data_IF_189610827112
#
_entry.id   IF_189610827112
#
_cell.length_a   1.000
_cell.length_b   1.000
_cell.length_c   1.000
_cell.angle_alpha   90.00
_cell.angle_beta   90.00
_cell.angle_gamma   90.00
#
_symmetry.space_group_name_H-M   'P 1'
#
loop_
_entity.id
_entity.type
_entity.pdbx_description
1 polymer ?
#
# COMPACT_ATOMS: atom_id res chain seq x y z
N UNK A 1 22.99 -11.48 0.57
CA UNK A 1 22.08 -10.48 -0.50
C UNK A 1 20.48 -11.00 -0.46
N UNK A 2 19.93 -10.20 -0.96
CA UNK A 2 18.18 -10.10 -1.61
C UNK A 2 17.44 -10.21 -0.47
N UNK A 3 17.63 -8.81 0.07
CA UNK A 3 16.13 -7.81 0.81
C UNK A 3 15.95 -7.12 -0.05
N UNK A 4 16.83 -6.18 -0.99
CA UNK A 4 16.44 -5.15 -2.32
C UNK A 4 15.94 -5.71 -3.55
N UNK A 5 15.94 -7.14 -4.10
CA UNK A 5 15.31 -7.94 -5.20
C UNK A 5 13.90 -8.57 -4.60
N UNK A 6 13.77 -8.29 -3.39
CA UNK A 6 12.07 -8.52 -3.13
C UNK A 6 11.79 -7.26 -2.60
N UNK A 7 12.15 -6.22 -2.40
CA UNK A 7 10.90 -5.18 -2.24
C UNK A 7 10.98 -4.70 -3.28
N UNK A 8 11.58 -4.60 -4.23
CA UNK A 8 11.45 -4.43 -6.06
C UNK A 8 10.58 -5.21 -6.80
N UNK A 9 10.40 -6.35 -6.21
CA UNK A 9 9.50 -7.39 -6.80
C UNK A 9 7.95 -7.08 -6.50
N UNK A 10 7.81 -6.68 -4.79
CA UNK A 10 6.63 -6.06 -4.16
C UNK A 10 6.09 -5.00 -4.85
N UNK A 11 7.16 -4.06 -4.88
CA UNK A 11 6.78 -2.57 -5.35
C UNK A 11 5.87 -3.08 -7.23
N UNK A 12 6.97 -3.97 -7.59
CA UNK A 12 6.49 -3.69 -9.44
C UNK A 12 4.86 -4.67 -9.31
N UNK A 13 4.11 -5.57 -7.80
CA UNK A 13 3.12 -6.19 -7.72
C UNK A 13 1.90 -5.32 -7.61
N UNK A 14 2.52 -4.65 -6.40
CA UNK A 14 2.00 -2.76 -5.42
C UNK A 14 1.58 -2.01 -6.85
N UNK A 15 2.29 -1.87 -7.92
CA UNK A 15 2.07 -0.63 -9.02
C UNK A 15 1.19 -1.59 -9.82
N UNK A 16 1.36 -2.80 -10.13
CA UNK A 16 0.43 -3.35 -10.64
C UNK A 16 -1.43 -3.56 -10.20
N UNK A 17 -1.14 -3.08 -9.18
CA UNK A 17 -2.32 -3.09 -8.75
C UNK A 17 -3.29 -1.56 -8.85
N UNK A 18 -2.41 -0.61 -9.45
CA UNK A 18 -3.02 0.78 -9.43
C UNK A 18 -2.72 1.56 -8.41
N UNK A 19 -1.90 1.07 -7.27
CA UNK A 19 -1.33 2.11 -6.17
C UNK A 19 -0.45 2.76 -6.67
N UNK A 20 -0.25 4.32 -6.53
CA UNK A 20 0.21 5.24 -7.32
C UNK A 20 1.65 5.56 -6.19
N UNK A 21 1.52 4.77 -5.21
CA UNK A 21 2.17 5.02 -3.97
C UNK A 21 2.69 3.43 -3.58
N UNK A 22 3.04 2.73 -4.72
CA UNK A 22 3.41 1.52 -4.45
C UNK A 22 4.94 1.28 -3.48
N UNK A 23 5.60 1.93 -3.63
CA UNK A 23 7.19 1.94 -2.89
C UNK A 23 6.69 2.33 -1.42
N UNK A 24 5.52 3.28 -1.15
CA UNK A 24 5.22 3.12 0.34
C UNK A 24 4.83 1.57 0.52
N UNK A 25 4.08 1.36 0.10
CA UNK A 25 3.56 0.01 0.21
C UNK A 25 4.20 -1.20 0.22
N UNK A 26 5.15 -1.28 -0.60
CA UNK A 26 5.92 -2.34 -0.65
C UNK A 26 7.23 -2.14 0.23
N UNK A 27 7.08 -1.87 1.11
CA UNK A 27 7.78 -1.78 2.83
C UNK A 27 7.23 -2.76 3.63
N UNK A 28 7.33 -3.43 4.45
CA UNK A 28 7.10 -4.14 5.70
C UNK A 28 5.83 -3.48 6.14
N UNK A 29 4.59 -4.63 6.22
CA UNK A 29 3.77 -4.28 6.78
C UNK A 29 3.55 -3.86 8.13
N UNK A 30 4.41 -4.09 8.99
CA UNK A 30 4.86 -3.66 10.27
C UNK A 30 5.59 -2.38 10.37
N UNK A 31 6.15 -1.38 9.06
CA UNK A 31 6.77 -0.31 9.49
C UNK A 31 5.60 0.45 8.31
N UNK A 32 3.96 0.29 8.13
CA UNK A 32 3.17 0.90 7.63
C UNK A 32 2.87 1.40 9.03
N UNK A 33 3.32 2.69 8.65
CA UNK A 33 3.31 3.72 10.05
C UNK A 33 1.68 4.05 10.09
N UNK A 34 1.38 5.23 11.07
CA UNK A 34 0.46 5.96 11.43
C UNK A 34 -0.44 6.79 10.19
N UNK A 35 -1.44 6.97 10.27
CA UNK A 35 -2.26 8.23 9.29
C UNK A 35 -1.35 9.55 9.06
N UNK A 36 -0.62 9.81 10.38
CA UNK A 36 0.41 11.02 10.36
C UNK A 36 1.26 10.58 9.75
N UNK A 37 2.05 9.62 9.66
CA UNK A 37 3.02 8.88 8.76
C UNK A 37 3.12 9.00 7.29
N UNK A 38 1.40 8.57 6.56
CA UNK A 38 1.28 8.57 5.77
C UNK A 38 1.12 10.33 4.97
N UNK A 39 0.45 11.04 5.94
CA UNK A 39 0.20 12.71 5.59
C UNK A 39 1.37 13.40 5.54
N UNK A 40 2.87 12.78 6.50
CA UNK A 40 3.89 13.51 6.08
C UNK A 40 4.90 13.08 4.73
N UNK A 41 4.61 11.69 4.63
CA UNK A 41 4.87 10.92 3.44
C UNK A 41 4.74 11.88 2.23
N UNK A 42 3.38 11.86 1.52
CA UNK A 42 2.28 12.35 0.83
C UNK A 42 2.76 14.23 0.58
N UNK A 43 2.92 14.52 1.89
CA UNK A 43 2.93 16.11 1.62
C UNK A 43 4.51 16.46 1.49
N UNK A 44 5.14 15.77 1.57
CA UNK A 44 6.60 15.76 1.48
C UNK A 44 7.25 15.29 -0.57
N UNK A 45 6.16 14.14 -0.99
CA UNK A 45 6.11 14.16 -2.19
C UNK A 45 4.81 15.10 -2.90
N UNK A 46 4.39 15.53 -2.10
CA UNK A 46 3.27 16.65 -3.33
C UNK A 46 3.51 17.85 -2.26
N UNK A 47 4.50 18.87 -2.69
CA UNK A 47 4.16 20.00 -2.03
C UNK A 47 3.30 20.72 -1.93
N UNK A 48 2.62 21.65 -1.45
CA UNK A 48 1.68 22.48 -1.71
C UNK A 48 0.51 21.66 -1.52
N UNK A 49 0.31 20.28 -0.87
CA UNK A 49 -1.48 19.81 -0.90
C UNK A 49 -1.86 19.96 0.53
N UNK A 50 -2.96 19.99 0.19
CA UNK A 50 -3.93 20.16 1.75
C UNK A 50 -4.12 18.41 2.71
N UNK A 51 -3.87 18.78 3.95
CA UNK A 51 -4.19 17.40 5.02
C UNK A 51 -4.94 16.63 4.45
N UNK A 52 -6.68 17.23 3.65
CA UNK A 52 -7.39 16.46 3.22
C UNK A 52 -7.05 15.76 2.07
N UNK A 53 -6.66 16.11 1.09
CA UNK A 53 -5.91 15.19 0.12
C UNK A 53 -4.98 14.65 0.11
N UNK A 54 -4.54 14.33 1.26
CA UNK A 54 -3.66 13.47 1.78
C UNK A 54 -5.00 12.46 2.16
N UNK A 55 -5.38 12.47 3.08
CA UNK A 55 -6.94 11.34 3.52
C UNK A 55 -7.23 10.72 1.99
N UNK A 56 -7.55 11.69 1.45
CA UNK A 56 -8.13 11.11 0.37
C UNK A 56 -7.51 9.83 -0.42
N UNK A 57 -6.17 10.31 -0.52
CA UNK A 57 -5.43 9.70 -1.28
C UNK A 57 -5.33 8.38 -0.57
N UNK A 58 -4.81 8.78 0.73
CA UNK A 58 -5.01 7.22 1.45
C UNK A 58 -6.29 6.49 1.51
N UNK A 59 -7.04 6.81 1.50
CA UNK A 59 -8.96 6.16 1.21
C UNK A 59 -9.04 5.53 0.23
N UNK A 60 -8.46 6.05 -0.74
CA UNK A 60 -8.10 5.50 -2.47
C UNK A 60 -7.57 3.79 -1.97
N UNK A 61 -6.10 4.11 -1.76
CA UNK A 61 -4.69 3.35 -2.08
C UNK A 61 -5.43 1.93 -1.09
N UNK A 62 -5.81 2.47 0.35
CA UNK A 62 -6.36 1.70 1.30
C UNK A 62 -7.38 0.59 0.82
N UNK A 63 -8.57 1.43 -0.20
CA UNK A 63 -9.45 0.44 -0.81
C UNK A 63 -9.10 -0.41 -1.83
N UNK A 64 -8.29 0.29 -2.65
CA UNK A 64 -7.28 -0.88 -3.50
C UNK A 64 -6.44 -2.15 -2.83
N UNK A 65 -5.84 -1.63 -2.07
CA UNK A 65 -5.42 -2.96 -1.08
C UNK A 65 -6.23 -3.62 -0.26
N UNK A 66 -7.32 -3.37 0.26
CA UNK A 66 -8.60 -4.03 0.74
C UNK A 66 -8.86 -5.32 -0.02
N UNK A 67 -9.34 -4.62 -1.04
CA UNK A 67 -9.54 -5.51 -2.29
C UNK A 67 -8.69 -6.22 -2.75
N UNK A 68 -7.84 -6.40 -3.29
CA UNK A 68 -6.34 -7.29 -3.81
C UNK A 68 -6.17 -8.31 -2.46
N UNK A 69 -6.53 -8.01 -1.22
CA UNK A 69 -6.05 -8.66 0.05
C UNK A 69 -7.18 -9.67 0.07
N UNK A 70 -8.33 -8.82 -0.07
CA UNK A 70 -9.58 -9.67 0.01
C UNK A 70 -9.68 -10.70 -1.41
N UNK A 71 -9.61 -10.50 -2.41
CA UNK A 71 -9.31 -11.27 -3.57
C UNK A 71 -8.60 -12.72 -3.35
N UNK A 72 -7.02 -12.66 -2.33
CA UNK A 72 -6.09 -13.43 -2.54
C UNK A 72 -6.49 -14.24 -1.14
N UNK A 73 -7.26 -13.59 -0.20
CA UNK A 73 -8.34 -14.88 1.05
C UNK A 73 -8.85 -15.55 0.62
N UNK A 74 -9.89 -15.39 -0.40
CA UNK A 74 -10.93 -15.66 -1.21
C UNK A 74 -10.87 -17.80 -2.57
N UNK A 75 -9.26 -17.88 -2.07
CA UNK A 75 -8.30 -18.86 -2.70
C UNK A 75 -7.90 -19.47 -1.77
N UNK A 76 -8.72 -19.47 -0.67
CA UNK A 76 -8.18 -20.54 0.14
C UNK A 76 -9.72 -21.60 0.42
N UNK A 77 -9.48 -22.79 -0.19
CA UNK A 77 -10.70 -23.32 0.11
C UNK A 77 -11.18 -23.63 1.16
N UNK A 78 -12.36 -23.10 1.83
CA UNK A 78 -12.65 -23.22 3.17
C UNK A 78 -12.74 -25.06 3.34
N UNK A 79 -11.82 -25.24 4.04
CA UNK A 79 -11.44 -26.68 4.94
C UNK A 79 -12.82 -26.99 5.46
N UNK A 80 -14.36 -27.56 4.78
CA UNK A 80 -15.32 -27.57 6.15
C UNK A 80 -15.07 -28.81 6.58
N UNK A 81 -15.20 -28.91 7.63
CA UNK A 81 -14.64 -30.61 8.58
C UNK A 81 -15.32 -31.59 7.86
#
# INVERSE_FOLDING_TARGET
MSTIATENLLAEEMEGWGLHHATYWSNDLNSWGSVSDWDVYFIDKTPGCSKDEAHRSLSLELNILLKKLSDKVDIIPRQTP
#
